data_IF_315618740726
#
_entry.id   IF_315618740726
#
_cell.length_a   1.000
_cell.length_b   1.000
_cell.length_c   1.000
_cell.angle_alpha   90.00
_cell.angle_beta   90.00
_cell.angle_gamma   90.00
#
_symmetry.space_group_name_H-M   'P 1'
#
loop_
_entity.id
_entity.type
_entity.pdbx_description
1 polymer ?
#
# COMPACT_ATOMS: atom_id res chain seq x y z
N UNK A 1 -34.20 29.73 9.43
CA UNK A 1 -34.40 29.17 10.17
C UNK A 1 -34.54 27.22 10.04
N UNK A 2 -35.79 27.27 8.63
CA UNK A 2 -35.47 25.50 8.55
C UNK A 2 -34.19 24.63 7.90
N UNK A 3 -33.58 25.70 7.32
CA UNK A 3 -32.16 24.92 6.63
C UNK A 3 -31.15 24.53 7.94
N UNK A 4 -31.24 25.67 9.05
CA UNK A 4 -30.54 25.18 9.95
C UNK A 4 -31.20 24.07 11.03
N UNK A 5 -32.32 24.10 11.00
CA UNK A 5 -33.11 22.79 11.59
C UNK A 5 -32.61 21.29 11.12
N UNK A 6 -32.83 21.53 9.57
CA UNK A 6 -32.48 20.17 8.51
C UNK A 6 -31.03 19.75 8.82
N UNK A 7 -30.16 20.73 8.76
CA UNK A 7 -28.73 20.83 8.89
C UNK A 7 -28.64 19.95 10.49
N UNK A 8 -29.04 20.65 11.17
CA UNK A 8 -28.54 19.81 12.63
C UNK A 8 -29.49 18.45 12.99
N UNK A 9 -30.54 18.50 12.13
CA UNK A 9 -31.27 16.75 12.12
C UNK A 9 -29.84 15.81 11.37
N UNK A 10 -29.98 16.20 9.92
CA UNK A 10 -29.27 15.83 9.50
C UNK A 10 -27.66 14.69 10.27
N UNK A 11 -27.21 15.88 10.79
CA UNK A 11 -25.64 16.03 11.33
C UNK A 11 -25.60 15.43 12.67
N UNK A 12 -26.49 15.07 13.20
CA UNK A 12 -27.44 14.06 14.16
C UNK A 12 -27.69 12.62 13.76
N UNK A 13 -28.13 12.92 12.81
CA UNK A 13 -28.33 11.54 11.80
C UNK A 13 -27.59 10.67 11.22
N UNK A 14 -26.58 11.52 11.17
CA UNK A 14 -25.06 10.85 10.15
C UNK A 14 -24.09 10.88 11.26
N UNK A 15 -23.50 9.67 10.91
CA UNK A 15 -21.99 9.14 11.72
C UNK A 15 -21.40 9.32 10.18
N UNK A 16 -19.76 9.92 11.09
CA UNK A 16 -18.93 9.83 10.19
C UNK A 16 -18.06 8.48 10.09
N UNK A 17 -17.79 8.05 9.34
CA UNK A 17 -17.10 6.38 8.93
C UNK A 17 -15.43 6.99 8.78
N UNK A 18 -14.63 5.71 9.09
CA UNK A 18 -13.13 5.78 9.03
C UNK A 18 -13.00 4.54 7.54
N UNK A 19 -12.36 4.77 6.64
CA UNK A 19 -11.58 3.46 5.87
C UNK A 19 -10.51 3.30 6.39
N UNK A 20 -10.17 2.07 6.90
CA UNK A 20 -8.68 1.74 7.01
C UNK A 20 -8.55 0.72 8.51
N UNK A 21 -7.97 1.16 9.36
CA UNK A 21 -7.76 0.35 11.06
C UNK A 21 -8.01 0.65 12.06
N UNK A 22 -8.40 0.09 13.17
CA UNK A 22 -8.67 0.46 14.55
C UNK A 22 -8.29 -0.47 14.89
N UNK A 23 -7.54 -0.74 16.12
CA UNK A 23 -6.83 -1.60 17.04
C UNK A 23 -6.68 -1.04 18.66
N UNK A 24 -7.50 -1.53 19.50
CA UNK A 24 -7.03 -0.81 20.62
C UNK A 24 -6.78 -2.16 21.96
N UNK A 25 -6.02 -1.82 22.44
CA UNK A 25 -5.51 -3.27 23.32
C UNK A 25 -4.78 -2.30 24.84
N UNK A 26 -5.73 -2.74 25.80
CA UNK A 26 -5.78 -2.41 26.96
C UNK A 26 -4.93 -2.99 27.84
N UNK A 27 -4.57 -2.46 28.85
CA UNK A 27 -3.46 -2.74 30.50
C UNK A 27 -2.50 -3.83 29.91
N UNK A 28 -1.64 -2.94 28.72
CA UNK A 28 -0.66 -3.85 28.46
C UNK A 28 0.44 -3.84 29.19
N UNK A 29 1.03 -5.31 29.75
CA UNK A 29 2.18 -4.65 30.53
C UNK A 29 3.65 -4.18 30.45
N UNK A 30 4.31 -3.64 30.60
CA UNK A 30 5.31 -2.67 30.86
C UNK A 30 5.94 -2.60 32.40
N UNK A 31 6.98 -3.94 32.58
CA UNK A 31 7.73 -3.72 34.15
C UNK A 31 6.45 -4.33 35.18
N UNK A 32 6.25 -3.11 35.93
CA UNK A 32 5.17 -3.77 37.02
C UNK A 32 4.17 -3.03 36.77
N UNK A 33 4.15 -1.76 35.78
CA UNK A 33 2.75 -0.97 35.15
C UNK A 33 2.51 -1.36 33.99
N UNK A 34 1.20 -0.27 33.32
CA UNK A 34 0.25 -0.99 32.44
C UNK A 34 0.11 0.77 32.20
N UNK A 35 -0.16 0.02 30.39
CA UNK A 35 -0.18 1.29 29.25
C UNK A 35 -1.47 1.00 28.74
N UNK A 36 -2.22 1.56 27.99
CA UNK A 36 -3.03 1.30 26.53
C UNK A 36 -2.54 1.67 25.40
N UNK A 37 -2.63 1.02 24.59
CA UNK A 37 -2.11 1.15 22.91
C UNK A 37 -3.04 0.75 21.93
N UNK A 38 -3.39 1.77 21.38
CA UNK A 38 -4.19 2.06 19.74
C UNK A 38 -3.12 2.72 18.76
N UNK A 39 -3.95 2.09 17.57
CA UNK A 39 -3.34 1.97 16.68
C UNK A 39 -4.73 2.37 16.10
N UNK A 40 -4.91 3.95 14.81
CA UNK A 40 -5.81 3.96 13.88
C UNK A 40 -5.34 4.54 12.77
N UNK A 41 -5.69 3.92 11.56
CA UNK A 41 -4.92 4.10 10.52
C UNK A 41 -6.27 4.84 9.75
N UNK A 42 -6.39 5.71 9.10
CA UNK A 42 -7.18 6.35 8.06
C UNK A 42 -6.94 6.36 7.02
N UNK A 43 -7.33 5.62 5.83
CA UNK A 43 -7.39 5.96 4.46
C UNK A 43 -8.12 6.89 3.59
N UNK A 44 -6.99 7.95 2.82
CA UNK A 44 -7.85 9.34 2.37
C UNK A 44 -9.12 8.66 1.31
N UNK A 45 -10.16 9.28 1.03
CA UNK A 45 -11.14 8.83 0.21
C UNK A 45 -11.22 10.15 -1.23
N UNK A 46 -9.91 10.84 -0.90
CA UNK A 46 -9.91 11.77 -2.18
C UNK A 46 -9.76 11.10 -3.63
N UNK A 47 -8.21 10.39 -3.33
CA UNK A 47 -7.98 9.79 -4.80
C UNK A 47 -7.64 7.94 -4.36
N UNK A 48 -8.87 7.32 -4.14
CA UNK A 48 -9.35 6.67 -3.89
C UNK A 48 -9.07 5.34 -5.21
N UNK A 49 -9.03 4.21 -4.58
CA UNK A 49 -8.55 3.05 -5.42
C UNK A 49 -7.70 2.10 -5.73
N UNK A 50 -7.34 1.58 -6.58
CA UNK A 50 -7.10 -0.15 -6.77
C UNK A 50 -5.59 -0.04 -7.03
N UNK A 51 -5.06 -1.17 -6.84
CA UNK A 51 -3.09 -1.08 -6.68
C UNK A 51 -2.89 -0.46 -8.13
N UNK A 52 -3.03 -0.97 -9.70
CA UNK A 52 -2.49 -0.75 -10.99
C UNK A 52 -3.09 0.51 -11.32
N UNK A 53 -4.96 0.69 -11.06
CA UNK A 53 -5.42 2.05 -11.69
C UNK A 53 -5.56 2.95 -11.09
N UNK A 54 -4.99 3.27 -10.07
CA UNK A 54 -4.81 4.66 -9.11
C UNK A 54 -3.24 4.84 -9.15
N UNK A 55 -2.75 5.47 -9.00
CA UNK A 55 -1.23 6.10 -8.95
C UNK A 55 -1.00 7.35 -8.82
N UNK A 56 -0.02 7.72 -8.30
CA UNK A 56 0.43 9.15 -8.67
C UNK A 56 -0.60 10.62 -7.81
N UNK A 57 -0.57 11.62 -8.13
CA UNK A 57 -1.59 12.81 -7.84
C UNK A 57 -2.45 12.67 -9.32
N UNK A 58 -3.75 13.66 -8.74
CA UNK A 58 -4.87 13.76 -9.86
C UNK A 58 -4.48 15.64 -9.92
N UNK A 59 -5.39 15.99 -10.55
CA UNK A 59 -5.63 17.38 -10.52
C UNK A 59 -5.39 18.99 -9.73
N UNK A 60 -5.74 17.91 -8.62
CA UNK A 60 -6.30 18.82 -7.37
C UNK A 60 -5.46 18.42 -6.41
N UNK A 61 -3.99 17.87 -6.11
CA UNK A 61 -3.18 17.55 -6.32
C UNK A 61 -3.15 16.44 -4.63
N UNK A 62 -3.88 15.77 -4.82
CA UNK A 62 -4.17 14.81 -4.03
C UNK A 62 -3.77 13.52 -4.49
N UNK A 63 -3.24 12.90 -3.46
CA UNK A 63 -2.21 11.17 -4.02
C UNK A 63 -3.24 10.10 -3.70
N UNK A 64 -2.71 9.64 -4.93
CA UNK A 64 -3.16 7.87 -4.71
C UNK A 64 -2.82 6.92 -3.65
N UNK A 65 -3.65 6.31 -2.49
CA UNK A 65 -3.39 5.29 -1.44
C UNK A 65 -2.78 6.45 0.12
N UNK A 66 -3.11 7.57 -0.10
CA UNK A 66 -2.74 8.46 1.34
C UNK A 66 -3.85 7.98 2.37
N UNK A 67 -2.65 7.98 3.49
CA UNK A 67 -2.73 7.02 4.86
C UNK A 67 -2.26 7.89 5.71
N UNK A 68 -3.15 8.19 6.59
CA UNK A 68 -2.53 8.58 8.11
C UNK A 68 -2.34 7.33 9.16
N UNK A 69 -1.51 7.04 9.69
CA UNK A 69 -1.11 6.17 10.63
C UNK A 69 -0.86 6.33 12.19
N UNK A 70 -1.74 6.43 12.95
CA UNK A 70 -1.45 7.34 14.22
C UNK A 70 -1.38 5.73 15.35
N UNK A 71 -0.87 6.57 16.73
CA UNK A 71 -0.36 5.28 17.28
C UNK A 71 -0.48 6.45 18.86
N UNK A 72 -1.60 6.00 19.44
CA UNK A 72 -1.76 6.54 20.66
C UNK A 72 -1.44 5.59 21.89
N UNK A 73 -1.07 6.35 22.80
CA UNK A 73 -0.52 5.55 24.21
C UNK A 73 -1.16 6.18 25.22
N UNK A 74 -2.24 5.48 25.93
CA UNK A 74 -2.35 6.25 27.48
C UNK A 74 -1.57 5.17 28.56
N UNK A 75 -0.80 6.51 29.49
CA UNK A 75 0.05 6.24 30.64
C UNK A 75 -0.19 6.31 31.43
N UNK A 76 -0.86 6.07 33.13
CA UNK A 76 -1.20 6.64 34.56
C UNK A 76 -2.67 6.44 33.97
N UNK A 77 -3.17 7.40 35.73
CA UNK A 77 -4.64 7.31 35.95
C UNK A 77 -5.05 8.29 36.82
N UNK A 78 -6.03 9.05 36.53
CA UNK A 78 -6.88 10.19 37.19
C UNK A 78 -6.01 11.62 36.66
N UNK A 79 -5.32 12.29 36.98
CA UNK A 79 -4.62 13.83 37.49
C UNK A 79 -3.50 13.25 36.90
N UNK A 80 -3.03 12.09 36.83
CA UNK A 80 -1.67 11.67 36.28
C UNK A 80 -1.31 10.93 34.98
N UNK A 81 -3.03 10.96 34.67
CA UNK A 81 -3.12 10.56 32.79
C UNK A 81 -2.35 11.86 31.98
N UNK A 82 -1.32 10.61 31.34
CA UNK A 82 -1.03 10.92 30.15
C UNK A 82 -1.85 10.09 28.54
N UNK A 83 -1.94 11.24 27.77
CA UNK A 83 -2.08 10.47 26.62
C UNK A 83 -0.91 11.64 25.41
N UNK A 84 -0.47 10.54 24.60
CA UNK A 84 0.52 10.70 24.10
C UNK A 84 0.18 10.17 22.44
N UNK A 85 0.02 10.86 21.23
CA UNK A 85 -0.18 10.59 19.45
C UNK A 85 0.72 10.55 18.94
N UNK A 86 1.63 9.98 18.21
CA UNK A 86 2.45 9.95 16.95
C UNK A 86 1.80 9.83 15.73
N UNK A 87 1.72 10.57 14.26
CA UNK A 87 1.00 10.47 13.41
C UNK A 87 2.32 10.87 12.65
N UNK A 88 1.91 9.56 11.43
CA UNK A 88 2.97 9.20 10.48
C UNK A 88 1.89 9.44 8.94
N UNK A 89 2.27 9.67 8.30
CA UNK A 89 2.15 9.91 6.45
C UNK A 89 2.69 8.67 5.77
N UNK A 90 1.79 8.50 5.03
CA UNK A 90 2.13 7.67 3.55
C UNK A 90 1.17 7.90 2.34
N UNK A 91 1.87 7.56 1.34
CA UNK A 91 0.84 7.79 0.14
C UNK A 91 1.88 7.81 -1.09
N UNK A 92 1.25 7.57 -2.19
CA UNK A 92 1.55 7.47 -3.40
C UNK A 92 2.63 8.49 -3.56
N UNK A 93 3.89 8.48 -4.59
CA UNK A 93 4.64 9.86 -5.00
C UNK A 93 3.78 10.84 -5.69
N UNK A 94 3.90 12.40 -5.76
CA UNK A 94 3.03 13.37 -5.86
C UNK A 94 3.45 14.20 -7.09
N UNK A 95 3.49 13.12 -8.14
CA UNK A 95 3.77 13.29 -9.48
C UNK A 95 2.76 12.43 -10.22
N UNK A 96 2.79 13.04 -11.85
CA UNK A 96 1.45 12.38 -12.38
C UNK A 96 1.92 11.04 -12.99
N UNK A 97 1.94 10.00 -12.45
CA UNK A 97 2.31 8.68 -13.28
C UNK A 97 1.24 7.30 -12.92
N UNK A 98 1.73 6.50 -14.05
CA UNK A 98 0.86 5.32 -13.52
C UNK A 98 1.03 4.44 -14.09
N UNK A 99 1.00 3.15 -13.90
CA UNK A 99 1.18 1.39 -13.86
C UNK A 99 -0.04 0.54 -14.47
N UNK A 100 -0.29 0.75 -15.72
CA UNK A 100 -1.48 -0.15 -16.01
C UNK A 100 -1.41 -1.00 -15.95
N UNK A 101 -2.47 -2.29 -15.75
CA UNK A 101 -2.38 -3.66 -15.91
C UNK A 101 -2.10 -4.02 -17.38
N UNK A 102 -1.41 -4.98 -17.52
CA UNK A 102 -1.16 -6.23 -18.79
C UNK A 102 -0.53 -6.88 -19.23
N UNK A 103 -1.12 -8.02 -17.92
CA UNK A 103 -0.81 -9.20 -17.49
C UNK A 103 0.65 -9.59 -17.72
N UNK A 104 1.62 -8.57 -17.03
CA UNK A 104 3.11 -9.07 -16.90
C UNK A 104 2.73 -8.68 -15.38
N UNK A 105 3.74 -9.71 -14.72
CA UNK A 105 3.78 -9.46 -13.36
C UNK A 105 4.33 -8.40 -12.48
N UNK A 106 5.05 -7.34 -13.04
CA UNK A 106 5.50 -6.43 -12.98
C UNK A 106 5.65 -5.40 -13.78
N UNK A 107 3.91 -4.70 -14.19
CA UNK A 107 3.81 -3.28 -15.55
C UNK A 107 4.84 -2.68 -15.05
N UNK A 108 5.29 -2.09 -16.21
CA UNK A 108 6.28 -1.15 -16.22
C UNK A 108 5.74 0.69 -16.07
N UNK A 109 6.34 0.71 -14.39
CA UNK A 109 5.86 2.54 -14.26
C UNK A 109 5.98 2.91 -15.79
N UNK A 110 5.18 4.29 -15.95
CA UNK A 110 5.64 5.43 -16.69
C UNK A 110 4.63 6.82 -16.13
N UNK A 111 5.64 7.65 -16.36
CA UNK A 111 5.50 8.64 -16.22
C UNK A 111 4.64 9.65 -17.17
N UNK A 112 3.81 10.43 -17.15
CA UNK A 112 2.79 10.31 -17.58
C UNK A 112 2.54 12.11 -17.85
N UNK A 113 3.34 13.07 -16.69
CA UNK A 113 3.47 14.19 -16.25
C UNK A 113 4.35 15.33 -17.42
N UNK A 114 4.25 16.50 -17.53
CA UNK A 114 5.35 17.30 -18.00
C UNK A 114 5.92 17.79 -16.74
N UNK A 115 7.30 18.05 -16.81
CA UNK A 115 7.84 18.78 -15.07
C UNK A 115 7.00 19.77 -15.01
N UNK A 116 6.18 20.75 -15.50
CA UNK A 116 5.72 22.22 -15.19
C UNK A 116 4.52 21.82 -14.63
N UNK A 117 3.83 20.76 -14.70
CA UNK A 117 2.50 20.08 -14.46
C UNK A 117 2.76 19.45 -13.00
N UNK A 118 3.66 18.25 -13.49
CA UNK A 118 4.36 17.84 -12.08
C UNK A 118 4.84 18.48 -10.89
N UNK A 119 5.48 19.57 -11.41
CA UNK A 119 5.78 20.76 -10.28
C UNK A 119 4.43 21.20 -9.07
N UNK A 120 3.91 22.28 -10.40
CA UNK A 120 2.68 22.44 -9.84
C UNK A 120 1.54 22.04 -8.78
N UNK A 121 1.53 20.82 -9.37
CA UNK A 121 0.53 19.53 -8.54
C UNK A 121 1.44 19.38 -7.23
N UNK A 122 2.79 19.30 -7.33
CA UNK A 122 3.35 18.82 -6.27
C UNK A 122 3.51 19.72 -5.21
N UNK A 123 3.97 20.74 -5.65
CA UNK A 123 3.96 22.24 -4.94
C UNK A 123 2.42 22.25 -4.47
N UNK A 124 1.29 22.65 -4.74
CA UNK A 124 0.15 22.23 -4.25
C UNK A 124 -0.49 21.20 -2.88
N UNK A 125 0.27 19.34 -3.27
CA UNK A 125 0.19 19.17 -2.35
C UNK A 125 1.28 19.04 -1.08
N UNK A 126 2.42 19.59 -1.48
CA UNK A 126 3.06 19.57 -0.04
C UNK A 126 2.82 21.25 0.77
N UNK A 127 2.08 22.37 0.16
CA UNK A 127 1.69 22.97 0.62
C UNK A 127 0.30 22.95 1.53
N UNK A 128 -0.43 21.63 1.22
CA UNK A 128 -1.70 20.79 1.88
C UNK A 128 -0.88 20.27 2.82
N UNK A 129 -0.25 19.34 2.93
CA UNK A 129 0.51 18.78 3.50
C UNK A 129 0.97 19.56 4.71
N UNK A 130 2.05 20.38 4.00
CA UNK A 130 2.26 21.35 5.27
C UNK A 130 1.97 21.98 6.23
N UNK A 131 0.73 22.32 5.91
CA UNK A 131 -0.91 23.01 6.67
C UNK A 131 -1.54 22.15 7.34
N UNK A 132 -1.57 21.15 7.09
CA UNK A 132 -2.23 19.78 7.62
C UNK A 132 -1.50 19.10 8.71
N UNK A 133 -0.49 19.00 8.69
CA UNK A 133 0.69 18.47 9.88
C UNK A 133 2.21 18.99 10.05
N UNK A 134 2.27 20.53 9.50
CA UNK A 134 3.96 21.14 9.63
C UNK A 134 4.85 20.28 8.85
N UNK A 135 5.99 20.03 9.41
CA UNK A 135 7.33 20.12 8.36
C UNK A 135 7.08 18.60 8.09
N UNK A 136 7.37 18.79 7.01
CA UNK A 136 7.29 17.32 6.15
C UNK A 136 8.60 16.35 5.75
N UNK A 137 9.12 15.22 6.57
CA UNK A 137 10.59 14.94 6.51
C UNK A 137 9.79 13.62 5.38
N UNK A 138 10.01 13.72 4.30
CA UNK A 138 10.17 12.74 2.93
C UNK A 138 11.06 11.41 3.28
N UNK A 139 10.73 10.04 3.40
CA UNK A 139 11.26 8.86 3.45
C UNK A 139 11.26 8.04 1.92
N UNK A 140 12.13 8.29 1.11
CA UNK A 140 11.81 7.59 -0.41
C UNK A 140 12.54 6.34 -0.34
N UNK A 141 11.51 5.19 -0.25
CA UNK A 141 12.06 4.29 -0.49
C UNK A 141 12.07 3.44 -1.99
N UNK A 142 12.33 4.26 -2.94
CA UNK A 142 12.32 3.71 -4.27
C UNK A 142 13.28 3.01 -4.75
N UNK A 143 13.02 2.04 -5.41
CA UNK A 143 14.49 1.44 -6.36
C UNK A 143 15.15 2.44 -7.01
N UNK A 144 16.81 2.68 -6.62
CA UNK A 144 17.43 3.76 -7.55
C UNK A 144 17.84 3.05 -8.78
N UNK A 145 17.09 2.09 -9.24
CA UNK A 145 18.02 1.37 -10.29
C UNK A 145 16.60 0.72 -11.20
N UNK A 146 16.62 0.82 -12.49
CA UNK A 146 15.46 0.30 -13.25
C UNK A 146 14.55 0.90 -13.67
N UNK A 147 13.45 0.47 -13.35
CA UNK A 147 12.08 1.33 -14.07
C UNK A 147 11.40 2.09 -13.14
N UNK A 148 11.77 2.03 -11.45
CA UNK A 148 11.52 2.85 -10.65
C UNK A 148 11.94 4.02 -10.58
N UNK A 149 13.22 4.09 -11.52
CA UNK A 149 14.45 5.72 -11.45
C UNK A 149 13.55 6.64 -12.12
N UNK A 150 13.11 6.40 -13.18
CA UNK A 150 12.14 8.00 -13.86
C UNK A 150 11.50 8.22 -13.12
N UNK A 151 10.44 7.84 -11.97
CA UNK A 151 9.35 8.63 -11.17
C UNK A 151 10.68 9.01 -9.72
N UNK A 152 11.73 8.27 -9.55
CA UNK A 152 12.11 8.91 -8.18
C UNK A 152 13.11 10.29 -8.66
N UNK A 153 13.86 10.06 -9.85
CA UNK A 153 14.36 11.10 -10.27
C UNK A 153 13.72 12.65 -10.15
N UNK A 154 12.37 12.08 -11.12
CA UNK A 154 11.24 13.70 -11.36
C UNK A 154 10.84 13.78 -9.70
N UNK A 155 11.04 12.62 -8.38
CA UNK A 155 10.03 13.11 -7.74
C UNK A 155 11.23 13.95 -6.76
N UNK A 156 12.42 13.77 -7.02
CA UNK A 156 13.56 14.49 -6.35
C UNK A 156 13.68 15.59 -7.31
N UNK A 157 13.80 15.61 -8.48
CA UNK A 157 13.41 16.99 -9.14
C UNK A 157 12.91 17.98 -8.69
N UNK A 158 11.46 17.91 -8.38
CA UNK A 158 10.24 18.49 -7.85
C UNK A 158 10.50 19.20 -6.60
N UNK A 159 11.60 18.05 -5.04
CA UNK A 159 11.03 18.70 -4.14
C UNK A 159 12.67 19.61 -4.03
N UNK A 160 13.98 19.57 -4.67
CA UNK A 160 14.65 20.98 -5.54
C UNK A 160 14.28 21.52 -5.46
N UNK A 161 13.46 21.64 -6.52
CA UNK A 161 12.75 22.56 -7.70
C UNK A 161 11.28 23.60 -6.16
N UNK A 162 10.92 22.85 -5.61
CA UNK A 162 10.04 23.78 -4.67
C UNK A 162 11.33 24.33 -3.88
N UNK A 163 12.08 23.76 -3.18
CA UNK A 163 13.05 24.71 -2.09
C UNK A 163 12.73 25.04 -1.18
N UNK A 164 11.58 24.42 -0.29
CA UNK A 164 10.90 24.87 0.69
C UNK A 164 11.75 24.14 2.19
N UNK A 165 12.12 25.13 3.25
CA UNK A 165 12.65 24.90 4.36
C UNK A 165 11.72 23.79 5.28
N UNK A 166 10.20 23.55 4.96
CA UNK A 166 9.40 22.50 5.87
C UNK A 166 9.44 21.31 5.05
N UNK A 167 10.38 21.28 3.80
CA UNK A 167 9.98 19.63 3.38
C UNK A 167 11.88 19.34 3.22
N UNK A 168 12.23 18.17 3.61
CA UNK A 168 13.51 17.77 4.15
C UNK A 168 12.95 16.11 3.03
N UNK A 169 14.09 15.81 2.46
CA UNK A 169 13.71 14.69 1.54
C UNK A 169 14.93 13.61 2.18
N UNK A 170 14.68 12.61 2.36
CA UNK A 170 15.85 11.49 3.22
C UNK A 170 15.42 10.35 1.46
N UNK A 171 16.99 9.89 1.16
CA UNK A 171 17.04 8.84 0.42
C UNK A 171 17.09 7.99 0.61
N UNK A 172 16.05 6.21 0.60
CA UNK A 172 16.67 5.49 1.22
C UNK A 172 16.05 4.06 0.45
N UNK A 173 17.05 3.72 -0.17
CA UNK A 173 17.30 3.01 -1.29
C UNK A 173 16.92 1.42 -0.40
N UNK A 174 15.51 1.07 0.02
CA UNK A 174 15.21 -0.14 0.87
C UNK A 174 15.80 -1.34 -0.02
N UNK A 175 15.64 -1.68 -1.26
CA UNK A 175 16.06 -2.74 -2.22
C UNK A 175 17.75 -3.12 -2.07
N UNK A 176 18.28 -2.04 -1.93
CA UNK A 176 19.69 -2.07 -2.14
C UNK A 176 20.03 -2.10 -0.34
N UNK A 177 19.78 -1.19 0.37
CA UNK A 177 20.85 -1.33 1.75
C UNK A 177 19.53 -2.48 2.99
N UNK A 178 18.57 -3.06 2.57
CA UNK A 178 17.68 -3.98 3.06
C UNK A 178 18.06 -5.46 2.20
N UNK A 179 18.75 -5.56 1.55
CA UNK A 179 18.92 -6.79 0.70
C UNK A 179 19.06 -8.00 1.85
N UNK A 180 18.45 -9.18 1.28
CA UNK A 180 18.17 -10.58 2.32
C UNK A 180 17.35 -10.07 3.78
N UNK A 181 16.92 -9.09 3.92
CA UNK A 181 16.14 -9.17 4.88
C UNK A 181 16.72 -8.18 6.18
N UNK A 182 18.05 -7.96 5.68
CA UNK A 182 18.80 -7.41 7.24
C UNK A 182 18.18 -5.73 7.20
N UNK A 183 17.83 -5.73 8.41
CA UNK A 183 17.14 -4.00 8.66
C UNK A 183 17.74 -3.73 9.44
N UNK A 184 19.75 -3.85 10.06
CA UNK A 184 20.10 -2.90 10.79
C UNK A 184 20.20 -1.39 9.59
N UNK A 185 20.16 -0.94 8.72
CA UNK A 185 20.14 0.06 8.05
C UNK A 185 19.02 0.98 8.28
N UNK A 186 17.91 0.39 8.75
CA UNK A 186 16.79 1.03 9.46
C UNK A 186 17.51 1.87 10.52
N UNK A 187 17.93 1.43 11.54
CA UNK A 187 18.68 2.40 12.69
C UNK A 187 19.41 3.31 12.43
N UNK A 188 20.40 3.40 11.32
CA UNK A 188 21.05 4.46 10.17
C UNK A 188 20.64 5.00 9.84
N UNK A 189 19.22 4.91 9.77
CA UNK A 189 18.27 5.96 9.06
C UNK A 189 17.61 6.66 9.84
N UNK A 190 17.18 6.11 11.02
CA UNK A 190 16.42 6.15 12.73
C UNK A 190 17.74 7.51 13.23
N UNK A 191 18.71 7.39 12.89
CA UNK A 191 19.85 8.54 13.51
C UNK A 191 20.34 9.44 12.50
N UNK A 192 19.67 9.22 11.27
CA UNK A 192 19.82 10.26 10.22
C UNK A 192 18.71 11.66 10.05
N UNK A 193 17.93 10.78 11.06
CA UNK A 193 16.50 12.07 11.46
C UNK A 193 16.69 11.95 12.19
N UNK A 194 16.88 12.11 13.90
CA UNK A 194 16.97 11.76 15.05
C UNK A 194 16.75 12.77 15.19
N UNK A 195 17.18 14.29 14.47
CA UNK A 195 16.91 15.74 15.23
C UNK A 195 15.58 16.00 14.95
N UNK A 196 14.91 15.53 13.64
CA UNK A 196 13.31 15.73 13.26
C UNK A 196 12.51 15.13 14.16
N UNK A 197 12.87 13.63 14.88
CA UNK A 197 12.16 13.37 15.53
C UNK A 197 11.92 13.97 17.01
N UNK A 198 12.77 14.86 17.17
CA UNK A 198 13.16 15.96 18.44
C UNK A 198 12.46 17.17 18.06
N UNK A 199 12.57 17.41 17.03
CA UNK A 199 11.70 18.88 16.74
C UNK A 199 10.24 19.03 15.99
N UNK A 200 10.20 17.56 15.54
CA UNK A 200 8.92 17.14 15.15
C UNK A 200 7.97 17.45 16.35
N UNK A 201 8.38 16.07 17.64
CA UNK A 201 7.91 16.07 18.90
C UNK A 201 6.79 14.55 18.81
N UNK A 202 5.63 14.98 19.78
CA UNK A 202 4.07 14.43 19.20
C UNK A 202 3.46 15.15 20.04
N UNK A 203 2.22 14.92 20.06
CA UNK A 203 1.03 14.87 20.50
C UNK A 203 0.74 14.66 21.80
N UNK A 204 0.67 15.48 23.12
CA UNK A 204 1.15 15.00 24.39
C UNK A 204 -0.36 15.78 24.77
N UNK A 205 -1.22 15.24 26.16
CA UNK A 205 -2.10 15.83 26.52
C UNK A 205 -1.67 15.25 28.53
N UNK A 206 -1.56 16.19 29.29
CA UNK A 206 -1.14 15.63 30.89
C UNK A 206 -2.44 16.49 31.46
N UNK A 207 -3.12 15.52 32.03
CA UNK A 207 -3.80 16.08 33.17
C UNK A 207 -5.45 17.06 32.55
N UNK A 208 -5.59 16.43 31.55
CA UNK A 208 -6.35 16.61 30.81
C UNK A 208 -5.99 18.70 29.96
N UNK A 209 -4.96 18.63 29.81
CA UNK A 209 -4.42 19.74 29.16
C UNK A 209 -3.46 19.71 27.98
N UNK A 210 -3.51 20.47 27.03
CA UNK A 210 -2.77 20.02 25.75
C UNK A 210 -1.33 20.35 26.10
N UNK A 211 0.06 19.34 26.45
CA UNK A 211 1.17 20.05 27.14
C UNK A 211 1.85 20.10 25.57
N UNK A 212 1.50 19.27 24.66
CA UNK A 212 2.49 19.35 23.30
C UNK A 212 1.71 19.03 22.16
N UNK A 213 1.89 19.83 21.19
CA UNK A 213 1.41 19.05 19.51
C UNK A 213 2.29 18.96 18.74
N UNK A 214 2.12 17.94 18.05
CA UNK A 214 3.10 17.54 16.75
C UNK A 214 2.97 19.04 15.83
N UNK A 215 5.04 18.96 15.37
CA UNK A 215 4.84 20.49 14.30
C UNK A 215 5.54 19.47 12.94
N UNK A 216 5.48 18.31 12.49
CA UNK A 216 5.73 17.33 11.83
C UNK A 216 5.31 16.44 11.47
N UNK A 217 5.34 15.79 10.64
CA UNK A 217 5.25 13.78 10.17
C UNK A 217 6.26 13.69 9.26
N UNK A 218 6.61 12.28 9.63
CA UNK A 218 7.35 11.51 8.70
C UNK A 218 6.66 10.73 7.84
N UNK A 219 6.40 11.35 6.47
CA UNK A 219 5.59 11.04 4.88
C UNK A 219 6.87 10.03 4.48
N UNK A 220 6.84 8.50 4.44
CA UNK A 220 6.93 7.71 3.86
C UNK A 220 6.80 6.86 2.34
N UNK A 221 7.27 6.75 1.11
CA UNK A 221 6.89 6.56 0.01
C UNK A 221 7.32 5.18 -0.28
N UNK A 222 6.80 4.37 -1.13
CA UNK A 222 7.76 3.47 -1.75
C UNK A 222 6.35 3.54 -3.19
N UNK A 223 7.04 2.45 -4.19
CA UNK A 223 6.24 2.30 -5.87
C UNK A 223 4.91 1.96 -4.81
N UNK A 224 4.89 1.64 -3.73
CA UNK A 224 3.37 0.76 -3.45
C UNK A 224 2.63 1.43 -2.44
N UNK A 225 3.66 2.04 -1.36
CA UNK A 225 3.04 2.06 -0.33
C UNK A 225 2.57 1.20 0.57
N UNK A 226 2.77 -0.41 0.36
CA UNK A 226 2.28 -1.20 1.57
C UNK A 226 3.36 -1.73 2.21
N UNK A 227 4.16 -2.55 1.87
CA UNK A 227 4.71 -3.32 2.56
C UNK A 227 6.54 -2.58 3.00
N UNK A 228 7.19 -2.32 2.26
CA UNK A 228 8.12 -1.34 2.89
C UNK A 228 8.20 -0.39 3.58
N UNK A 229 7.00 0.52 3.47
CA UNK A 229 6.59 1.85 4.36
C UNK A 229 5.83 1.20 5.28
N UNK A 230 5.38 -0.04 5.63
CA UNK A 230 5.16 -0.50 6.35
C UNK A 230 6.10 -1.06 7.62
N UNK A 231 6.92 -1.79 7.17
CA UNK A 231 8.33 -1.61 7.83
C UNK A 231 8.82 -0.46 8.58
N UNK A 232 9.09 0.76 7.75
CA UNK A 232 9.89 1.84 8.06
C UNK A 232 8.74 2.56 9.17
N UNK A 233 7.11 2.39 8.96
CA UNK A 233 6.31 3.31 10.03
C UNK A 233 6.37 2.41 11.14
N UNK A 234 7.00 1.31 10.99
CA UNK A 234 6.54 0.36 12.48
C UNK A 234 7.90 0.45 13.21
N UNK A 235 8.95 0.94 12.61
CA UNK A 235 10.24 1.26 12.95
C UNK A 235 10.55 2.30 13.97
N UNK A 236 9.60 3.75 13.33
CA UNK A 236 10.05 4.97 14.12
C UNK A 236 8.79 4.90 14.78
N UNK A 237 7.41 4.27 14.82
CA UNK A 237 6.57 4.17 16.19
C UNK A 237 7.13 3.98 16.92
N UNK A 238 8.19 2.48 16.93
CA UNK A 238 8.86 1.80 17.68
C UNK A 238 10.27 2.48 18.89
N UNK A 239 10.80 3.11 17.75
CA UNK A 239 11.40 4.42 18.49
C UNK A 239 10.53 5.83 19.37
N UNK A 240 9.75 6.37 18.75
CA UNK A 240 8.41 6.71 19.64
C UNK A 240 8.77 6.33 20.61
N UNK A 241 7.36 5.02 20.91
CA UNK A 241 7.72 4.50 21.24
C UNK A 241 7.82 4.27 22.92
N UNK A 242 9.14 3.89 22.82
CA UNK A 242 10.49 3.18 23.82
C UNK A 242 10.98 5.19 24.09
N UNK A 243 10.62 5.73 23.35
CA UNK A 243 10.90 7.63 23.94
C UNK A 243 9.66 7.82 24.99
N UNK A 244 9.01 7.69 24.48
CA UNK A 244 7.57 7.85 25.80
C UNK A 244 7.82 7.28 27.13
N UNK A 245 7.68 5.95 27.03
CA UNK A 245 8.32 5.21 28.38
C UNK A 245 9.36 5.25 28.78
N UNK A 246 10.65 5.86 28.38
CA UNK A 246 11.51 5.94 29.07
C UNK A 246 11.43 7.32 29.76
N UNK A 247 10.78 8.72 29.02
CA UNK A 247 10.08 9.78 29.64
C UNK A 247 9.21 9.69 30.75
N UNK A 248 8.34 8.99 30.36
CA UNK A 248 7.08 8.47 31.62
C UNK A 248 7.84 7.45 32.40
N UNK A 249 9.12 6.94 32.87
CA UNK A 249 10.01 6.39 34.09
C UNK A 249 9.27 5.37 34.03
N UNK A 250 9.18 4.62 32.63
CA UNK A 250 8.38 2.86 32.78
C UNK A 250 9.40 1.81 31.98
N UNK A 251 10.19 2.62 31.14
CA UNK A 251 11.15 2.09 30.74
C UNK A 251 12.89 2.26 31.24
N UNK A 252 13.99 1.79 31.66
CA UNK A 252 15.21 2.21 31.80
C UNK A 252 15.89 2.43 30.60
N UNK A 253 17.13 3.72 30.79
CA UNK A 253 17.39 3.92 29.33
C UNK A 253 18.30 3.10 29.02
N UNK A 254 19.13 2.10 29.15
CA UNK A 254 19.19 0.67 28.94
C UNK A 254 18.39 -0.40 28.37
N UNK A 255 17.29 -0.21 28.48
CA UNK A 255 16.12 -1.30 28.11
C UNK A 255 15.14 -0.54 26.78
N UNK A 256 14.80 -1.67 26.26
CA UNK A 256 14.27 -1.04 24.80
C UNK A 256 13.02 -2.29 25.27
N UNK A 257 11.96 -1.89 24.02
CA UNK A 257 10.55 -2.30 24.25
C UNK A 257 10.41 -3.68 24.15
N UNK A 258 12.09 -4.46 23.17
CA UNK A 258 12.24 -5.85 22.63
C UNK A 258 12.52 -6.62 24.35
N UNK A 259 12.72 -6.20 25.53
CA UNK A 259 13.20 -6.27 26.83
C UNK A 259 11.73 -6.45 27.39
N UNK A 260 10.71 -6.19 27.07
CA UNK A 260 9.06 -5.95 27.53
C UNK A 260 8.38 -7.09 26.78
N UNK A 261 8.23 -8.67 26.83
CA UNK A 261 7.51 -9.25 26.02
C UNK A 261 6.47 -9.34 25.73
N UNK A 262 5.32 -9.09 26.98
CA UNK A 262 4.13 -8.99 26.24
C UNK A 262 3.56 -7.44 25.34
N UNK A 263 4.40 -6.12 25.57
CA UNK A 263 4.55 -5.08 25.07
C UNK A 263 4.90 -5.17 23.52
N UNK A 264 6.12 -6.26 23.58
CA UNK A 264 6.84 -6.46 22.10
C UNK A 264 5.74 -7.26 21.53
N UNK A 265 4.84 -8.16 22.21
CA UNK A 265 3.80 -8.91 21.15
C UNK A 265 3.21 -8.37 20.66
N UNK A 266 2.51 -7.85 21.85
CA UNK A 266 1.76 -6.83 21.37
C UNK A 266 1.14 -5.64 20.28
N UNK A 267 2.89 -4.79 20.19
CA UNK A 267 3.26 -3.90 19.34
C UNK A 267 3.35 -4.90 17.71
N UNK A 268 3.98 -6.17 18.06
CA UNK A 268 4.07 -6.29 16.90
C UNK A 268 2.81 -6.98 15.68
N UNK A 269 1.86 -7.84 16.68
CA UNK A 269 0.53 -8.12 16.48
C UNK A 269 -0.26 -7.29 15.78
N UNK A 270 -0.39 -5.55 16.41
CA UNK A 270 -0.79 -4.65 16.11
C UNK A 270 -0.50 -4.11 14.83
N UNK A 271 0.54 -3.75 14.78
CA UNK A 271 1.32 -3.23 13.37
C UNK A 271 1.09 -4.24 11.97
N UNK A 272 1.23 -6.05 12.62
CA UNK A 272 1.14 -6.54 11.81
C UNK A 272 -0.48 -6.67 10.68
N UNK A 273 -1.10 -6.26 11.93
CA UNK A 273 -2.56 -6.57 12.10
C UNK A 273 -2.79 -5.17 10.55
N UNK A 274 -2.70 -3.93 11.11
CA UNK A 274 -2.87 -2.84 10.46
C UNK A 274 -1.85 -3.15 8.99
N UNK A 275 -1.04 -3.34 8.83
CA UNK A 275 -0.44 -4.19 7.18
C UNK A 275 -1.28 -4.51 6.78
N UNK A 276 -1.62 -5.92 7.12
CA UNK A 276 -3.07 -6.55 6.29
C UNK A 276 -4.20 -5.87 5.88
N UNK A 277 -4.75 -5.33 6.54
CA UNK A 277 -5.72 -4.42 6.58
C UNK A 277 -5.94 -3.47 5.80
N UNK A 278 -4.72 -2.47 5.62
CA UNK A 278 -4.45 -1.45 4.61
C UNK A 278 -4.01 -2.35 3.01
N UNK A 279 -3.32 -3.40 3.22
CA UNK A 279 -3.00 -4.13 1.99
C UNK A 279 -3.84 -4.50 1.74
N UNK A 280 -5.26 -5.16 2.30
CA UNK A 280 -6.39 -5.47 1.49
C UNK A 280 -7.16 -4.88 1.23
N UNK A 281 -7.09 -3.35 1.72
CA UNK A 281 -7.88 -2.14 1.08
C UNK A 281 -7.48 -1.87 -0.20
N UNK A 282 -6.12 -1.98 -0.67
CA UNK A 282 -5.28 -1.05 -1.76
C UNK A 282 -5.04 -2.50 -2.83
N UNK A 283 -4.82 -3.53 -2.42
CA UNK A 283 -4.71 -4.41 -3.69
C UNK A 283 -5.11 -5.86 -3.07
N UNK A 284 -6.30 -5.77 -2.40
CA UNK A 284 -7.47 -7.23 -2.45
C UNK A 284 -6.11 -8.28 -1.20
N UNK A 285 -5.69 -8.25 -1.03
CA UNK A 285 -4.71 -9.26 -0.05
C UNK A 285 -4.06 -8.87 0.66
N UNK A 286 -4.07 -9.34 2.40
CA UNK A 286 -3.19 -9.10 3.10
C UNK A 286 -1.83 -8.94 2.81
N UNK A 287 -0.73 -8.19 3.92
CA UNK A 287 0.56 -7.37 3.33
C UNK A 287 1.44 -8.87 2.81
N UNK A 288 2.51 -8.34 2.04
CA UNK A 288 3.27 -9.55 1.92
C UNK A 288 4.39 -9.11 3.10
N UNK A 289 5.57 -10.08 3.65
CA UNK A 289 6.34 -10.37 4.74
C UNK A 289 5.51 -9.83 6.03
N UNK A 290 4.11 -10.02 5.77
CA UNK A 290 3.91 -9.48 7.48
C UNK A 290 4.00 -10.63 8.38
N UNK A 291 4.88 -12.13 8.44
CA UNK A 291 5.35 -12.56 9.25
C UNK A 291 6.84 -12.23 9.80
N UNK A 292 7.39 -11.78 9.44
CA UNK A 292 8.70 -10.67 9.48
C UNK A 292 8.06 -9.66 10.31
N UNK A 293 7.02 -9.10 10.66
CA UNK A 293 6.52 -7.99 11.34
C UNK A 293 5.76 -8.70 12.68
N UNK A 294 5.03 -9.67 12.66
CA UNK A 294 4.69 -10.80 14.04
C UNK A 294 5.57 -11.16 14.42
N UNK A 295 7.04 -11.62 13.79
CA UNK A 295 7.63 -13.04 14.77
C UNK A 295 9.24 -12.27 14.67
N UNK A 296 9.22 -11.50 13.73
CA UNK A 296 10.73 -10.67 13.84
C UNK A 296 11.86 -11.48 12.53
N UNK A 297 11.46 -12.98 12.26
CA UNK A 297 12.12 -13.61 11.64
C UNK A 297 11.01 -14.27 10.25
N UNK A 298 11.98 -14.63 9.43
CA UNK A 298 10.95 -15.16 8.12
C UNK A 298 10.80 -16.54 8.48
N UNK A 299 9.32 -17.02 8.20
CA UNK A 299 8.94 -18.33 8.67
C UNK A 299 8.79 -19.36 7.27
N UNK A 300 9.20 -20.64 7.21
CA UNK A 300 8.59 -21.21 5.48
C UNK A 300 6.90 -21.00 5.53
N UNK A 301 6.60 -21.13 6.62
CA UNK A 301 4.87 -20.93 6.53
C UNK A 301 4.61 -19.34 5.90
N UNK A 302 5.01 -18.30 5.98
CA UNK A 302 5.06 -17.06 5.69
C UNK A 302 5.63 -17.22 4.00
N UNK A 303 6.54 -17.59 3.70
CA UNK A 303 7.00 -17.66 2.75
C UNK A 303 6.23 -18.14 1.31
N UNK A 304 5.36 -19.23 2.27
CA UNK A 304 4.38 -19.62 1.43
C UNK A 304 3.14 -19.50 1.57
N UNK A 305 2.95 -18.64 2.19
CA UNK A 305 1.65 -17.20 1.69
C UNK A 305 1.73 -16.13 0.98
N UNK A 306 2.91 -15.78 1.25
CA UNK A 306 3.57 -14.39 0.37
C UNK A 306 3.38 -14.87 -1.06
N UNK A 307 3.75 -16.35 -1.02
CA UNK A 307 4.02 -16.73 -2.19
C UNK A 307 2.03 -16.60 -3.22
N UNK A 308 1.26 -17.32 -2.30
CA UNK A 308 -0.04 -17.13 -2.66
C UNK A 308 -0.77 -16.46 -2.87
N UNK A 309 -0.48 -15.03 -2.14
CA UNK A 309 -0.97 -13.59 -1.74
C UNK A 309 -0.39 -12.45 -2.65
N UNK A 310 0.65 -13.46 -3.81
CA UNK A 310 1.86 -12.58 -4.90
C UNK A 310 0.68 -13.24 -5.85
N UNK A 311 0.26 -14.11 -6.24
CA UNK A 311 -0.25 -14.81 -6.83
C UNK A 311 -1.88 -14.80 -7.30
N UNK A 312 -2.50 -14.35 -5.87
CA UNK A 312 -3.92 -13.88 -5.97
C UNK A 312 -3.86 -12.34 -6.35
N UNK A 313 -2.67 -11.41 -5.64
CA UNK A 313 -2.67 -10.13 -6.13
C UNK A 313 -2.93 -10.04 -7.68
N UNK A 314 -1.80 -10.67 -8.54
CA UNK A 314 -1.79 -10.93 -9.66
C UNK A 314 -3.05 -11.29 -10.61
N UNK A 315 -3.96 -11.95 -10.01
CA UNK A 315 -5.04 -12.58 -10.79
C UNK A 315 -6.12 -10.91 -10.66
N UNK A 316 -6.12 -10.65 -8.53
CA UNK A 316 -7.06 -9.43 -8.58
C UNK A 316 -6.85 -8.56 -9.84
N UNK A 317 -5.60 -8.02 -9.93
CA UNK A 317 -5.05 -6.84 -11.02
C UNK A 317 -5.20 -6.85 -11.89
N UNK A 318 -5.25 -7.73 -12.66
CA UNK A 318 -5.94 -8.24 -13.95
C UNK A 318 -7.02 -8.36 -14.03
N UNK A 319 -7.57 -8.94 -13.38
CA UNK A 319 -9.08 -9.55 -13.84
C UNK A 319 -10.17 -9.29 -13.40
N UNK A 320 -9.98 -8.39 -11.97
CA UNK A 320 -11.07 -7.92 -11.63
C UNK A 320 -11.34 -6.37 -10.50
N UNK A 321 -9.73 -5.85 -11.02
CA UNK A 321 -9.81 -4.60 -10.11
C UNK A 321 -10.43 -3.41 -10.63
N UNK A 322 -10.43 -3.37 -12.11
CA UNK A 322 -11.42 -2.49 -12.84
C UNK A 322 -12.82 -2.80 -12.00
N UNK A 323 -13.45 -3.29 -12.03
CA UNK A 323 -15.03 -3.33 -11.27
C UNK A 323 -14.92 -2.95 -10.06
N UNK A 324 -13.49 -3.68 -9.49
CA UNK A 324 -13.74 -2.62 -7.78
C UNK A 324 -13.44 -1.21 -8.04
N UNK A 325 -12.53 -0.69 -9.12
CA UNK A 325 -12.49 0.67 -9.54
C UNK A 325 -13.45 1.31 -9.29
N UNK A 326 -14.40 0.78 -10.39
CA UNK A 326 -16.11 1.17 -10.76
C UNK A 326 -16.72 1.51 -9.26
N UNK A 327 -16.75 0.48 -8.57
CA UNK A 327 -17.32 0.21 -7.25
C UNK A 327 -16.78 1.57 -6.20
N UNK A 328 -15.28 1.75 -6.44
CA UNK A 328 -14.99 2.58 -5.26
C UNK A 328 -15.46 4.09 -6.30
N UNK A 329 -15.38 4.66 -7.19
CA UNK A 329 -15.49 5.89 -8.02
C UNK A 329 -17.53 6.04 -7.43
N UNK A 330 -18.13 4.90 -7.61
CA UNK A 330 -19.44 4.88 -7.55
C UNK A 330 -19.83 5.30 -5.94
N UNK A 331 -19.39 4.60 -5.44
CA UNK A 331 -19.21 4.81 -3.55
C UNK A 331 -18.96 6.15 -3.22
N UNK A 332 -17.84 6.73 -3.90
CA UNK A 332 -17.59 7.78 -3.47
C UNK A 332 -18.00 9.32 -4.11
N UNK A 333 -18.66 9.02 -4.95
CA UNK A 333 -19.30 9.74 -6.42
C UNK A 333 -18.59 10.24 -7.26
N UNK A 334 -17.43 9.79 -7.51
CA UNK A 334 -16.30 9.95 -8.18
C UNK A 334 -16.57 9.60 -9.68
N UNK A 335 -17.68 9.86 -10.47
CA UNK A 335 -17.95 9.22 -11.62
C UNK A 335 -18.98 10.57 -12.75
N UNK A 336 -18.55 10.29 -13.65
CA UNK A 336 -19.49 11.15 -14.92
C UNK A 336 -20.36 10.18 -15.25
N UNK A 337 -21.92 10.50 -15.15
CA UNK A 337 -22.97 9.71 -16.10
C UNK A 337 -22.72 10.02 -17.17
N UNK A 338 -22.65 9.43 -18.26
CA UNK A 338 -22.58 9.17 -19.72
C UNK A 338 -23.89 10.00 -20.39
N UNK A 339 -24.20 10.81 -21.33
CA UNK A 339 -25.60 11.06 -21.74
C UNK A 339 -25.85 9.51 -22.74
N UNK A 340 -25.46 8.61 -22.89
CA UNK A 340 -25.30 7.44 -23.77
C UNK A 340 -26.75 6.29 -22.94
N UNK A 341 -27.41 5.67 -23.96
CA UNK A 341 -28.44 5.21 -24.13
C UNK A 341 -28.51 4.11 -23.25
N UNK A 342 -26.96 3.35 -23.40
CA UNK A 342 -26.83 1.99 -22.95
C UNK A 342 -25.83 2.44 -20.92
N UNK A 343 -26.05 1.46 -20.68
CA UNK A 343 -25.59 1.14 -19.18
C UNK A 343 -23.95 1.25 -19.45
N UNK A 344 -23.16 2.12 -18.98
CA UNK A 344 -21.27 1.59 -18.90
C UNK A 344 -21.46 -0.02 -18.29
N UNK A 345 -22.12 -0.56 -18.07
CA UNK A 345 -22.01 -1.98 -17.23
C UNK A 345 -22.18 -2.76 -18.29
N UNK A 346 -23.14 -2.70 -19.30
CA UNK A 346 -23.65 -3.50 -20.24
C UNK A 346 -22.12 -4.54 -20.64
N UNK A 347 -22.44 -5.92 -20.88
CA UNK A 347 -21.16 -6.85 -21.30
C UNK A 347 -20.69 -6.38 -22.58
N UNK A 348 -19.91 -5.27 -22.84
CA UNK A 348 -19.34 -4.91 -23.91
C UNK A 348 -18.54 -6.64 -24.20
N UNK A 349 -18.89 -6.70 -25.21
CA UNK A 349 -18.30 -8.68 -25.99
C UNK A 349 -16.54 -8.02 -25.43
N UNK A 350 -15.98 -8.14 -24.79
CA UNK A 350 -14.65 -7.99 -24.28
C UNK A 350 -13.76 -8.95 -24.32
N UNK A 351 -12.93 -9.31 -23.02
CA UNK A 351 -11.77 -10.43 -23.10
C UNK A 351 -11.85 -11.51 -22.95
N UNK A 352 -13.43 -11.72 -22.45
CA UNK A 352 -14.27 -13.12 -22.50
C UNK A 352 -14.25 -14.24 -24.00
N UNK A 353 -14.31 -13.49 -25.17
CA UNK A 353 -14.63 -13.93 -26.50
C UNK A 353 -12.82 -14.43 -26.51
N UNK A 354 -11.70 -13.98 -26.27
CA UNK A 354 -10.38 -14.51 -26.60
C UNK A 354 -10.17 -15.21 -26.00
N UNK A 355 -10.63 -15.27 -24.64
CA UNK A 355 -10.50 -16.37 -23.70
C UNK A 355 -11.03 -17.76 -24.17
N UNK A 356 -11.99 -17.47 -24.72
CA UNK A 356 -12.92 -18.28 -25.28
C UNK A 356 -12.06 -19.05 -26.39
N UNK A 357 -11.53 -18.39 -27.15
CA UNK A 357 -10.53 -18.67 -28.16
C UNK A 357 -9.11 -19.54 -27.86
N UNK A 358 -8.49 -18.93 -26.75
CA UNK A 358 -7.20 -19.35 -25.95
C UNK A 358 -8.39 -21.07 -25.35
N UNK A 359 -9.19 -21.12 -24.16
CA UNK A 359 -9.51 -22.20 -24.06
C UNK A 359 -9.95 -23.03 -25.32
N UNK A 360 -10.18 -22.71 -26.21
CA UNK A 360 -10.75 -23.76 -27.44
C UNK A 360 -9.90 -24.24 -28.29
N UNK A 361 -8.13 -23.50 -28.09
CA UNK A 361 -7.26 -24.10 -28.75
C UNK A 361 -6.39 -24.75 -27.88
N UNK A 362 -6.60 -24.48 -26.53
CA UNK A 362 -6.27 -25.41 -25.87
C UNK A 362 -7.04 -26.74 -25.60
N UNK A 363 -8.31 -26.54 -25.63
CA UNK A 363 -9.20 -27.79 -25.55
C UNK A 363 -9.12 -28.80 -27.18
N UNK A 364 -8.70 -27.97 -27.94
CA UNK A 364 -8.45 -28.80 -29.46
C UNK A 364 -7.23 -29.39 -29.34
N UNK A 365 -6.00 -28.45 -28.83
CA UNK A 365 -4.94 -29.26 -28.64
C UNK A 365 -4.65 -30.18 -27.87
N UNK A 366 -5.76 -30.96 -26.38
CA UNK A 366 -5.80 -31.76 -26.02
C UNK A 366 -6.17 -32.95 -26.57
N UNK A 367 -7.78 -32.71 -27.74
CA UNK A 367 -8.36 -33.58 -27.89
C UNK A 367 -7.23 -33.81 -28.96
N UNK A 368 -6.60 -33.34 -29.92
CA UNK A 368 -5.42 -33.62 -30.46
C UNK A 368 -4.58 -34.58 -30.25
N UNK A 369 -4.15 -34.52 -29.04
CA UNK A 369 -3.09 -35.26 -28.21
C UNK A 369 -3.75 -36.46 -27.69
N UNK A 370 -4.95 -36.46 -27.53
CA UNK A 370 -5.35 -37.71 -27.29
C UNK A 370 -6.03 -38.85 -28.27
N UNK A 371 -6.15 -38.44 -29.05
CA UNK A 371 -6.84 -38.53 -30.77
C UNK A 371 -5.02 -39.60 -31.55
N UNK A 372 -4.59 -38.84 -31.03
CA UNK A 372 -3.12 -39.19 -31.78
C UNK A 372 -2.31 -40.56 -30.80
N UNK A 373 -2.30 -40.40 -29.07
CA UNK A 373 -1.99 -41.38 -28.34
C UNK A 373 -2.52 -42.70 -28.97
N UNK A 374 -3.94 -42.36 -28.48
CA UNK A 374 -4.82 -43.77 -29.25
C UNK A 374 -4.68 -44.25 -30.25
N UNK A 375 -4.41 -43.88 -31.69
CA UNK A 375 -4.38 -44.01 -32.53
C UNK A 375 -2.71 -44.72 -32.72
N UNK A 376 -1.46 -44.08 -32.09
CA UNK A 376 -0.26 -44.49 -31.93
C UNK A 376 -0.33 -46.07 -31.22
N UNK A 377 -0.88 -46.06 -29.80
CA UNK A 377 -0.99 -47.74 -29.90
C UNK A 377 -1.71 -48.58 -30.18
N UNK A 378 -2.88 -48.33 -31.00
CA UNK A 378 -3.22 -48.87 -32.13
C UNK A 378 -2.32 -49.09 -33.13
N UNK A 379 -1.71 -48.56 -33.65
CA UNK A 379 -0.63 -48.91 -34.70
C UNK A 379 0.62 -50.18 -34.07
N UNK A 380 0.74 -49.89 -32.58
CA UNK A 380 2.68 -50.43 -32.54
C UNK A 380 3.64 -49.79 -32.55
N UNK A 381 3.50 -48.49 -33.07
CA UNK A 381 4.66 -47.85 -33.64
C UNK A 381 5.21 -46.67 -32.20
N UNK A 382 6.73 -46.89 -31.69
CA UNK A 382 6.98 -46.68 -30.50
C UNK A 382 7.40 -45.76 -30.07
N UNK A 383 7.93 -44.79 -31.48
CA UNK A 383 8.43 -43.65 -31.27
C UNK A 383 8.91 -43.08 -32.76
N UNK A 384 7.78 -42.29 -33.25
CA UNK A 384 7.70 -40.94 -33.17
C UNK A 384 6.31 -40.60 -32.42
N UNK A 385 5.27 -41.14 -32.97
CA UNK A 385 3.76 -40.98 -32.77
C UNK A 385 3.00 -40.55 -31.83
N UNK A 386 3.70 -40.15 -30.73
CA UNK A 386 3.32 -40.00 -29.39
C UNK A 386 4.07 -38.36 -29.25
N UNK A 387 5.57 -37.98 -29.31
CA UNK A 387 6.16 -37.31 -29.07
C UNK A 387 6.41 -35.78 -30.26
N UNK A 388 5.67 -36.12 -31.01
CA UNK A 388 5.27 -35.04 -32.26
C UNK A 388 4.07 -34.28 -32.04
N UNK A 389 2.76 -35.02 -31.75
CA UNK A 389 1.45 -33.97 -31.18
C UNK A 389 1.82 -33.35 -30.04
N UNK A 390 2.50 -34.25 -28.59
CA UNK A 390 3.02 -33.48 -27.79
C UNK A 390 3.54 -32.18 -27.82
N UNK A 391 4.66 -32.03 -28.41
CA UNK A 391 5.75 -30.61 -29.41
C UNK A 391 4.70 -30.09 -29.60
N UNK A 392 3.74 -30.20 -30.57
CA UNK A 392 2.91 -29.21 -31.53
C UNK A 392 1.88 -28.75 -30.42
N UNK A 393 1.45 -29.39 -29.71
CA UNK A 393 0.45 -28.99 -28.38
C UNK A 393 1.15 -27.77 -27.55
N UNK A 394 2.11 -28.07 -27.29
CA UNK A 394 3.03 -26.99 -26.36
C UNK A 394 3.50 -26.35 -26.92
N UNK A 395 3.77 -26.37 -28.48
CA UNK A 395 4.11 -25.51 -29.07
C UNK A 395 3.21 -24.01 -29.56
N UNK A 396 1.85 -24.69 -30.21
CA UNK A 396 1.02 -23.88 -30.11
C UNK A 396 0.32 -23.13 -28.90
N UNK A 397 0.36 -23.87 -27.45
CA UNK A 397 0.32 -23.06 -26.66
C UNK A 397 0.81 -21.86 -25.90
N UNK A 398 2.43 -22.59 -25.86
CA UNK A 398 3.83 -21.53 -25.63
C UNK A 398 3.81 -19.82 -26.83
N UNK A 399 3.01 -20.55 -28.35
CA UNK A 399 2.72 -19.27 -29.19
C UNK A 399 1.16 -18.83 -28.54
N UNK A 400 0.56 -19.79 -28.31
CA UNK A 400 -1.05 -19.01 -28.00
C UNK A 400 -0.68 -18.12 -26.64
N UNK A 401 0.02 -18.38 -25.71
CA UNK A 401 0.31 -17.73 -24.34
C UNK A 401 1.52 -16.51 -24.37
N UNK A 402 2.30 -16.30 -25.34
CA UNK A 402 3.40 -15.11 -25.71
C UNK A 402 2.13 -14.62 -26.25
N UNK A 403 1.29 -14.85 -27.35
CA UNK A 403 0.55 -13.97 -27.86
C UNK A 403 -0.52 -13.06 -26.77
N UNK A 404 -0.64 -13.93 -25.93
CA UNK A 404 -1.48 -12.97 -25.13
C UNK A 404 -0.47 -12.04 -24.25
N UNK A 405 0.09 -12.27 -24.00
CA UNK A 405 0.81 -11.39 -23.14
C UNK A 405 1.33 -10.43 -23.78
N UNK A 406 1.50 -10.39 -25.24
CA UNK A 406 1.78 -9.02 -25.84
C UNK A 406 0.82 -8.51 -26.43
N UNK A 407 -0.49 -8.88 -26.37
CA UNK A 407 -1.78 -7.75 -26.63
C UNK A 407 -2.27 -8.37 -24.85
N UNK A 408 -1.58 -8.13 -24.04
CA UNK A 408 -2.77 -9.09 -22.62
C UNK A 408 -3.08 -7.40 -21.96
N UNK A 409 -3.04 -6.02 -22.66
CA UNK A 409 -4.00 -4.92 -22.30
C UNK A 409 -5.08 -5.03 -22.99
N UNK A 410 -5.60 -5.75 -23.46
CA UNK A 410 -6.52 -6.01 -23.94
C UNK A 410 -7.79 -7.21 -23.21
N UNK A 411 -6.43 -7.92 -22.07
CA UNK A 411 -7.14 -9.35 -21.27
C UNK A 411 -7.86 -8.65 -19.89
N UNK A 412 -7.05 -7.12 -20.05
CA UNK A 412 -7.34 -6.28 -18.43
C UNK A 412 -8.90 -6.27 -18.29
N UNK A 413 -9.22 -6.25 -16.93
CA UNK A 413 -10.82 -6.04 -16.43
C UNK A 413 -10.21 -4.14 -16.36
N UNK A 414 -11.38 -3.59 -16.71
CA UNK A 414 -11.07 -1.75 -16.67
C UNK A 414 -12.20 -1.10 -15.98
N UNK A 415 -11.73 -0.33 -15.80
CA UNK A 415 -13.03 0.48 -14.92
C UNK A 415 -13.91 1.03 -15.96
N UNK A 416 -14.79 1.45 -16.26
CA UNK A 416 -15.81 1.81 -17.05
C UNK A 416 -16.45 3.27 -16.91
N UNK A 417 -16.49 3.82 -14.79
CA UNK A 417 -16.90 4.79 -14.29
C UNK A 417 -16.13 5.99 -14.79
N UNK A 418 -14.50 5.69 -14.98
CA UNK A 418 -13.43 6.67 -14.71
C UNK A 418 -12.95 7.22 -15.87
#
# INVERSE_FOLDING_TARGET
>A
MAAAGIAAVLQSATAKLICGFVEANMDVQVGDKTINLYLVSRRSVKRAGTRLHRRGVDDNGDVANFVETEMITEMGSGDKKVVNAFLQTRGSIPIIWKQDPNMKWNPTPKRDGSDEKDHSLFSTHMKDTVRAYGKQVIIDLIDQKGKELIIGDAFRQNVDKLGSEDVRYVDFDFHKRCKKMNYTPLNELVDEVKEEFIQQGQFTLRGGKVDNVQKGVFRTNCKDCLDRTNVVQTKFARVNLATQLHVSGMLDAAHGIHDEPALEKVFKMMWADNADAISTQYSGTGALKNDFTRTGKRTKKGLLQDGVNSVTRYVLNNFYDGQRQDMYDLFLGNYVVPDQSSSPFSPVGGPQMLMMWFAAVLGLSLLLFTVTSQQAEASGSSFPFNVLPAFTAIGVFVVAMFGAFKVGSLFVDKPHLS
#
